data_IF_312701165850
#
_entry.id   IF_312701165850
#
_cell.length_a   1.000
_cell.length_b   1.000
_cell.length_c   1.000
_cell.angle_alpha   90.00
_cell.angle_beta   90.00
_cell.angle_gamma   90.00
#
_symmetry.space_group_name_H-M   'P 1'
#
loop_
_entity.id
_entity.type
_entity.pdbx_description
1 polymer ?
#
# COMPACT_ATOMS: atom_id res chain seq x y z
N UNK A 1 14.54 4.26 -1.37
CA UNK A 1 14.63 6.01 -0.35
C UNK A 1 15.72 6.88 -0.60
N UNK A 2 15.22 8.20 -0.35
CA UNK A 2 16.28 9.49 -0.37
C UNK A 2 16.26 10.55 0.61
N UNK A 3 16.94 11.04 0.94
CA UNK A 3 16.81 12.01 1.59
C UNK A 3 16.42 13.77 1.45
N UNK A 4 16.58 13.37 -0.27
CA UNK A 4 16.46 14.65 -1.17
C UNK A 4 14.77 15.37 -1.76
N UNK A 5 14.57 16.23 -0.26
CA UNK A 5 13.15 16.92 -0.30
C UNK A 5 13.08 17.25 -2.09
N UNK A 6 14.21 17.91 -2.82
CA UNK A 6 13.52 18.23 -3.70
C UNK A 6 13.05 17.09 -4.68
N UNK A 7 14.41 16.36 -4.74
CA UNK A 7 13.27 15.09 -6.07
C UNK A 7 12.45 14.30 -5.53
N UNK A 8 12.11 14.17 -4.20
CA UNK A 8 10.89 13.65 -4.06
C UNK A 8 9.57 15.17 -4.36
N UNK A 9 9.46 15.88 -4.21
CA UNK A 9 8.56 16.69 -4.70
C UNK A 9 8.78 17.12 -6.43
N UNK A 10 10.05 16.92 -6.91
CA UNK A 10 9.80 16.96 -7.93
C UNK A 10 9.27 15.52 -8.76
N UNK A 11 9.35 14.62 -8.31
CA UNK A 11 8.64 13.25 -8.91
C UNK A 11 7.37 13.31 -8.26
N UNK A 12 7.07 13.77 -7.64
CA UNK A 12 5.34 13.85 -7.12
C UNK A 12 4.69 14.99 -8.27
N UNK A 13 5.20 15.68 -8.24
CA UNK A 13 4.97 16.77 -9.74
C UNK A 13 4.86 16.49 -10.75
N UNK A 14 5.56 15.28 -11.27
CA UNK A 14 5.91 14.63 -12.72
C UNK A 14 4.37 13.68 -12.51
N UNK A 15 4.05 12.88 -11.67
CA UNK A 15 2.96 12.09 -11.91
C UNK A 15 1.89 12.23 -12.76
N UNK A 16 1.52 11.47 -13.66
CA UNK A 16 0.11 11.57 -13.95
C UNK A 16 -1.15 11.01 -13.38
N UNK A 17 -1.95 11.05 -13.46
CA UNK A 17 -3.31 10.63 -13.02
C UNK A 17 -3.63 9.01 -14.23
N UNK A 18 -4.00 8.21 -13.74
CA UNK A 18 -4.39 6.85 -14.35
C UNK A 18 -5.59 6.95 -14.55
N UNK A 19 -6.49 5.88 -14.92
CA UNK A 19 -7.84 5.42 -14.54
C UNK A 19 -8.09 4.24 -14.88
N UNK A 20 -8.99 3.61 -14.80
CA UNK A 20 -9.63 2.15 -15.03
C UNK A 20 -10.79 1.85 -15.06
N UNK A 21 -12.02 1.20 -14.69
CA UNK A 21 -13.41 0.88 -14.98
C UNK A 21 -14.43 0.89 -13.94
N UNK A 22 -13.75 0.02 -13.25
CA UNK A 22 -14.46 -0.90 -12.11
C UNK A 22 -14.09 0.47 -10.38
N UNK A 23 -14.54 0.50 -9.70
CA UNK A 23 -14.59 1.58 -8.69
C UNK A 23 -13.23 0.82 -7.52
N UNK A 24 -12.81 -0.53 -7.00
CA UNK A 24 -11.98 -0.37 -6.16
C UNK A 24 -10.76 -0.43 -6.59
N UNK A 25 -9.54 -0.29 -6.18
CA UNK A 25 -8.30 -0.49 -6.48
C UNK A 25 -7.43 -1.84 -6.11
N UNK A 26 -6.15 -1.65 -6.55
CA UNK A 26 -4.84 -2.45 -6.43
C UNK A 26 -4.41 -2.32 -5.34
N UNK A 27 -4.72 -1.43 -4.31
CA UNK A 27 -4.12 -0.85 -3.38
C UNK A 27 -3.09 -1.86 -2.16
N UNK A 28 -3.95 -2.86 -2.12
CA UNK A 28 -3.28 -3.83 -1.14
C UNK A 28 -1.91 -4.54 -1.85
N UNK A 29 -1.96 -4.67 -3.22
CA UNK A 29 -1.02 -5.62 -4.03
C UNK A 29 0.19 -5.13 -4.15
N UNK A 30 -0.17 -3.19 -4.27
CA UNK A 30 0.80 -2.46 -4.40
C UNK A 30 1.48 -2.30 -3.09
N UNK A 31 0.35 -2.31 -2.25
CA UNK A 31 1.19 -2.38 -0.77
C UNK A 31 2.24 -3.54 -0.37
N UNK A 32 2.03 -4.80 -0.39
CA UNK A 32 2.52 -6.31 -0.57
C UNK A 32 3.88 -5.65 -1.49
N UNK A 33 4.01 -5.48 -2.19
CA UNK A 33 5.15 -5.33 -3.46
C UNK A 33 6.06 -4.34 -2.71
N UNK A 34 5.57 -3.05 -1.94
CA UNK A 34 5.89 -2.09 -1.38
C UNK A 34 6.94 -2.24 -0.24
N UNK A 35 6.58 -3.23 0.65
CA UNK A 35 6.59 -4.38 1.70
C UNK A 35 8.07 -5.29 1.66
N UNK A 36 7.73 -6.56 0.35
CA UNK A 36 9.03 -7.25 0.25
C UNK A 36 9.55 -7.34 -0.40
N UNK A 37 9.58 -5.79 -1.45
CA UNK A 37 10.64 -5.58 -2.49
C UNK A 37 11.56 -4.84 -1.88
N UNK A 38 12.28 -5.00 -0.18
CA UNK A 38 13.33 -4.34 0.43
C UNK A 38 14.51 -3.77 -0.07
N UNK A 39 15.00 -4.18 -1.10
CA UNK A 39 16.17 -3.73 -2.06
C UNK A 39 15.87 -2.79 -3.29
N UNK A 40 14.46 -2.83 -3.82
CA UNK A 40 14.17 -1.94 -4.89
C UNK A 40 13.86 -0.36 -4.31
N UNK A 41 12.77 -0.74 -2.91
CA UNK A 41 12.04 0.31 -2.25
C UNK A 41 13.20 0.84 -1.43
N UNK A 42 14.53 0.06 -1.12
CA UNK A 42 15.28 0.59 -0.27
C UNK A 42 15.60 1.35 1.15
N UNK A 43 14.48 0.34 1.66
CA UNK A 43 14.27 0.10 3.58
C UNK A 43 15.36 -0.18 4.31
N UNK A 44 15.28 0.94 5.30
CA UNK A 44 17.01 0.77 5.48
C UNK A 44 16.24 -0.25 7.04
N UNK A 45 17.55 -0.79 7.83
CA UNK A 45 17.42 -1.67 8.85
C UNK A 45 17.27 -1.07 10.07
N UNK A 46 18.16 0.35 10.43
CA UNK A 46 18.02 0.72 11.50
C UNK A 46 16.59 1.73 11.75
N UNK A 47 15.70 2.08 10.61
CA UNK A 47 14.63 2.92 10.99
C UNK A 47 13.52 1.93 11.12
N UNK A 48 12.47 2.87 11.50
CA UNK A 48 11.14 2.73 11.84
C UNK A 48 10.54 3.16 10.46
N UNK A 49 9.79 2.12 10.06
CA UNK A 49 9.33 2.38 8.43
C UNK A 49 8.19 1.94 8.28
N UNK A 50 7.59 2.90 7.85
CA UNK A 50 6.18 3.95 7.69
C UNK A 50 5.62 3.50 6.10
N UNK A 51 4.63 2.70 5.82
CA UNK A 51 4.17 2.59 4.81
C UNK A 51 3.03 3.45 4.51
N UNK A 52 2.74 4.72 4.26
CA UNK A 52 1.37 5.21 3.89
C UNK A 52 0.49 5.28 2.43
N UNK A 53 -0.15 4.22 2.63
CA UNK A 53 -1.36 4.52 1.63
C UNK A 53 -2.27 5.09 1.47
N UNK A 54 -2.25 5.97 -0.04
CA UNK A 54 -3.78 7.41 0.20
C UNK A 54 -4.66 6.80 -0.94
N UNK A 55 -5.94 6.88 -0.73
CA UNK A 55 -6.85 6.64 -1.61
C UNK A 55 -7.85 7.28 -1.28
N UNK A 56 -8.83 7.17 -2.26
CA UNK A 56 -10.33 7.98 -2.34
C UNK A 56 -11.41 6.33 -2.76
N UNK A 57 -10.82 5.44 -2.75
CA UNK A 57 -11.64 4.27 -3.07
C UNK A 57 -11.39 2.62 -2.12
N UNK A 58 -12.53 1.96 -2.21
CA UNK A 58 -11.73 0.64 -1.44
C UNK A 58 -10.78 -0.11 -2.26
N UNK A 59 -9.96 -1.01 -1.62
CA UNK A 59 -9.27 -1.84 -2.60
C UNK A 59 -9.83 -3.29 -2.84
N UNK A 60 -9.21 -3.77 -3.76
CA UNK A 60 -9.42 -5.33 -4.24
C UNK A 60 -9.24 -6.57 -3.26
N UNK A 61 -10.21 -6.99 -3.11
CA UNK A 61 -9.42 -8.09 -1.81
C UNK A 61 -9.26 -9.48 -2.86
N UNK A 62 -8.70 -10.45 -2.33
CA UNK A 62 -8.05 -11.97 -2.74
C UNK A 62 -9.63 -12.35 -3.40
N UNK A 63 -9.61 -13.42 -4.01
CA UNK A 63 -10.53 -13.69 -5.11
C UNK A 63 -11.42 -12.94 -5.64
N UNK A 64 -11.38 -11.39 -5.96
CA UNK A 64 -11.80 -10.71 -6.75
C UNK A 64 -11.41 -10.92 -8.12
N UNK A 65 -9.84 -11.12 -8.04
CA UNK A 65 -9.16 -11.19 -9.55
C UNK A 65 -9.73 -12.90 -10.59
N UNK A 66 -9.98 -13.50 -9.78
CA UNK A 66 -11.02 -14.39 -10.23
C UNK A 66 -12.00 -13.88 -11.44
N UNK A 67 -12.39 -13.04 -11.09
CA UNK A 67 -14.12 -12.61 -12.59
C UNK A 67 -12.71 -12.14 -13.32
N UNK A 68 -11.69 -11.66 -13.27
CA UNK A 68 -10.69 -11.60 -14.73
C UNK A 68 -10.09 -13.09 -15.31
N UNK A 69 -10.10 -14.15 -14.57
CA UNK A 69 -9.82 -15.23 -14.61
C UNK A 69 -8.58 -15.47 -14.19
N UNK A 70 -8.07 -14.68 -13.41
CA UNK A 70 -6.73 -14.92 -12.78
C UNK A 70 -7.24 -16.08 -11.63
N UNK A 71 -6.53 -17.55 -11.65
CA UNK A 71 -6.67 -17.93 -10.11
C UNK A 71 -5.47 -18.58 -9.38
N UNK A 72 -4.08 -17.77 -9.62
CA UNK A 72 -3.03 -17.87 -8.77
C UNK A 72 -3.02 -17.53 -7.45
N UNK A 73 -3.21 -17.65 -6.53
CA UNK A 73 -3.19 -16.79 -4.82
C UNK A 73 -1.15 -16.27 -5.36
N UNK A 74 -1.80 -15.19 -4.96
CA UNK A 74 -0.57 -14.22 -4.49
C UNK A 74 0.63 -15.08 -3.83
N UNK A 75 2.04 -14.93 -4.10
CA UNK A 75 2.85 -15.93 -3.73
C UNK A 75 3.43 -15.24 -2.76
N UNK A 76 3.71 -13.85 -2.02
CA UNK A 76 4.15 -13.18 -1.09
C UNK A 76 5.81 -12.51 -1.45
N UNK A 77 6.30 -12.95 -2.53
CA UNK A 77 7.37 -12.18 -3.34
C UNK A 77 7.57 -11.13 -3.80
N UNK A 78 9.02 -10.60 -3.90
CA UNK A 78 9.01 -9.85 -4.77
C UNK A 78 9.02 -10.17 -6.39
N UNK A 79 8.53 -9.16 -6.93
CA UNK A 79 7.93 -9.54 -8.34
C UNK A 79 8.62 -7.96 -9.11
N UNK A 80 9.25 -7.37 -8.45
CA UNK A 80 9.92 -5.81 -9.66
C UNK A 80 11.03 -6.29 -10.41
N UNK A 81 10.05 -5.18 -11.77
CA UNK A 81 11.19 -5.66 -13.00
C UNK A 81 11.77 -4.58 -13.70
N UNK A 82 13.11 -3.57 -13.24
CA UNK A 82 12.88 -2.32 -13.66
C UNK A 82 11.88 -1.48 -13.19
N UNK A 83 11.65 -1.76 -11.83
CA UNK A 83 10.52 -0.64 -11.13
C UNK A 83 9.19 -1.21 -11.64
N UNK A 84 9.05 -2.05 -12.33
CA UNK A 84 7.32 -2.25 -12.83
C UNK A 84 7.07 -3.57 -12.22
N UNK A 85 6.30 -3.81 -11.55
CA UNK A 85 5.23 -5.26 -10.37
C UNK A 85 4.80 -6.01 -11.92
N UNK A 86 5.43 -7.01 -12.32
CA UNK A 86 5.46 -8.07 -13.34
C UNK A 86 4.07 -8.99 -13.25
N UNK A 87 3.74 -9.14 -12.14
CA UNK A 87 2.79 -10.32 -11.56
C UNK A 87 1.06 -9.51 -11.15
N UNK A 88 1.12 -8.85 -11.37
CA UNK A 88 -0.24 -8.14 -11.48
C UNK A 88 -1.13 -8.42 -12.13
N UNK A 89 -1.35 -8.69 -13.10
CA UNK A 89 -1.64 -9.99 -14.10
C UNK A 89 -2.22 -11.68 -14.42
N UNK A 90 -1.30 -11.79 -13.50
CA UNK A 90 -1.16 -12.99 -13.14
C UNK A 90 -1.15 -13.98 -11.60
N UNK A 91 -1.20 -13.20 -10.97
CA UNK A 91 -1.32 -13.15 -9.02
C UNK A 91 -2.51 -12.45 -8.90
N UNK A 92 -3.70 -12.92 -8.12
CA UNK A 92 -4.89 -13.09 -7.07
C UNK A 92 -4.21 -11.21 -6.79
N UNK A 93 -4.89 -10.71 -5.77
CA UNK A 93 -4.26 -9.87 -4.74
C UNK A 93 -4.37 -10.43 -3.77
N UNK A 94 -3.52 -9.72 -2.56
CA UNK A 94 -3.36 -10.68 -1.60
C UNK A 94 -3.92 -10.96 -0.37
N UNK A 95 -4.20 -11.77 0.22
CA UNK A 95 -5.30 -11.66 1.33
C UNK A 95 -4.54 -10.81 2.77
N UNK A 96 -6.24 -10.28 2.99
CA UNK A 96 -5.14 -9.84 4.65
C UNK A 96 -4.65 -10.47 5.53
N UNK A 97 -4.12 -11.30 5.68
CA UNK A 97 -3.60 -12.72 6.45
C UNK A 97 -2.01 -12.46 5.91
N UNK A 98 -2.03 -12.87 4.53
CA UNK A 98 -0.67 -12.71 3.81
C UNK A 98 -0.25 -11.20 3.77
N UNK A 99 -1.02 -10.18 3.67
CA UNK A 99 -0.42 -8.86 3.90
C UNK A 99 0.01 -8.75 5.06
N UNK A 100 -0.56 -9.12 6.36
CA UNK A 100 -0.72 -8.98 7.79
C UNK A 100 0.76 -9.61 8.06
N UNK A 101 1.01 -10.61 7.22
CA UNK A 101 2.16 -11.88 7.85
C UNK A 101 3.07 -10.89 7.38
N UNK A 102 3.48 -10.42 5.94
CA UNK A 102 4.25 -9.18 4.99
C UNK A 102 4.85 -8.36 5.91
N UNK A 103 3.75 -7.62 6.08
CA UNK A 103 3.72 -6.61 7.09
C UNK A 103 5.00 -6.19 8.33
N UNK A 104 4.45 -7.48 9.07
CA UNK A 104 5.25 -7.78 10.81
C UNK A 104 6.38 -8.81 10.13
N UNK A 105 6.42 -9.34 9.19
CA UNK A 105 7.93 -10.13 8.96
C UNK A 105 8.81 -9.11 9.13
N UNK A 106 8.46 -7.56 7.78
CA UNK A 106 9.28 -6.24 7.79
C UNK A 106 9.05 -5.43 8.04
N UNK A 107 8.98 -5.71 9.48
CA UNK A 107 8.63 -4.55 10.56
C UNK A 107 7.99 -3.27 9.82
N UNK A 108 7.51 -3.40 9.24
CA UNK A 108 6.50 -2.27 8.68
C UNK A 108 5.38 -1.60 9.29
N UNK A 109 5.06 -0.10 9.45
CA UNK A 109 3.96 0.40 10.37
C UNK A 109 3.25 0.68 9.03
N UNK A 110 2.10 0.59 8.94
CA UNK A 110 1.01 0.69 7.78
C UNK A 110 0.27 1.86 8.36
N UNK A 111 0.26 3.08 7.60
CA UNK A 111 -0.66 3.87 7.54
C UNK A 111 -2.31 4.21 6.22
N UNK A 112 -3.27 4.39 6.49
CA UNK A 112 -4.00 4.89 5.67
C UNK A 112 -4.66 6.17 5.64
N UNK A 113 -4.55 6.89 4.78
CA UNK A 113 -4.67 7.75 4.19
C UNK A 113 -6.31 8.16 3.66
N UNK A 114 -7.27 7.66 3.82
CA UNK A 114 -8.69 7.69 3.04
C UNK A 114 -9.38 8.88 3.06
N UNK A 115 -10.30 8.75 2.41
CA UNK A 115 -10.90 9.86 1.98
C UNK A 115 -12.53 9.23 3.07
N UNK A 116 -13.17 10.42 3.47
CA UNK A 116 -14.33 10.27 4.51
C UNK A 116 -15.60 9.18 3.76
N UNK A 117 -15.80 8.96 3.18
CA UNK A 117 -16.93 7.95 2.46
C UNK A 117 -16.37 6.54 2.64
N UNK A 118 -15.03 6.06 2.76
CA UNK A 118 -14.15 5.00 2.65
C UNK A 118 -14.04 4.73 4.48
N UNK A 119 -13.60 5.38 4.94
CA UNK A 119 -13.36 5.58 6.38
C UNK A 119 -14.14 4.27 7.11
N UNK A 120 -15.16 3.92 7.23
CA UNK A 120 -15.68 2.82 7.56
C UNK A 120 -15.16 1.42 6.80
N UNK A 121 -14.70 1.52 5.61
CA UNK A 121 -14.47 0.23 4.93
C UNK A 121 -12.61 0.05 5.26
N UNK A 122 -11.94 1.13 5.33
CA UNK A 122 -10.87 0.98 5.81
C UNK A 122 -10.56 0.79 7.42
N UNK A 123 -11.72 0.92 8.56
CA UNK A 123 -11.92 0.91 9.56
C UNK A 123 -11.90 -0.88 10.30
N UNK A 124 -12.15 -1.64 9.45
CA UNK A 124 -12.80 -2.85 9.51
C UNK A 124 -11.40 -3.41 9.07
N UNK A 125 -10.88 -2.95 7.77
CA UNK A 125 -9.73 -3.28 7.16
C UNK A 125 -8.96 -3.40 8.54
N UNK A 126 -8.39 -2.53 8.70
CA UNK A 126 -6.98 -1.57 9.52
C UNK A 126 -6.98 -2.70 11.16
N UNK A 127 -8.43 -3.15 11.80
CA UNK A 127 -8.52 -3.76 12.74
C UNK A 127 -7.69 -5.39 12.64
N UNK A 128 -7.89 -5.79 11.23
CA UNK A 128 -7.18 -7.05 10.83
C UNK A 128 -5.66 -6.71 10.78
N UNK A 129 -5.02 -5.76 10.56
CA UNK A 129 -3.59 -5.46 10.28
C UNK A 129 -2.74 -4.84 11.30
N UNK A 130 -2.16 -5.67 11.95
CA UNK A 130 -1.29 -5.29 13.23
C UNK A 130 -0.58 -4.49 12.80
N UNK A 131 -0.31 -3.36 13.44
CA UNK A 131 0.83 -2.14 13.68
C UNK A 131 0.72 -0.89 12.09
N UNK A 132 -1.09 -1.23 12.14
CA UNK A 132 -1.78 -0.26 11.10
C UNK A 132 -2.46 1.04 11.81
N UNK A 133 -2.42 1.82 11.13
CA UNK A 133 -3.19 2.66 11.47
C UNK A 133 -4.16 3.69 10.80
N UNK A 134 -5.17 4.51 10.86
CA UNK A 134 -6.02 5.05 10.08
C UNK A 134 -6.09 6.34 9.96
N UNK A 135 -5.94 7.01 9.39
CA UNK A 135 -5.44 8.27 9.21
C UNK A 135 -7.13 9.16 8.52
N UNK A 136 -7.76 10.38 9.06
CA UNK A 136 -9.29 11.09 8.58
C UNK A 136 -8.77 12.65 9.25
N UNK A 137 -9.19 12.78 7.75
CA UNK A 137 -9.34 14.61 7.98
C UNK A 137 -8.59 15.34 8.72
N UNK A 138 -7.53 15.56 8.34
CA UNK A 138 -6.51 16.76 8.77
C UNK A 138 -6.67 17.46 7.81
N UNK A 139 -7.18 18.82 7.97
CA UNK A 139 -6.31 19.92 6.81
C UNK A 139 -5.30 20.04 6.03
N UNK A 140 -4.23 18.83 7.12
CA UNK A 140 -3.15 19.02 6.27
C UNK A 140 -2.70 17.45 6.84
N UNK A 141 -2.11 17.06 5.75
CA UNK A 141 -1.45 15.29 5.43
C UNK A 141 -0.10 15.38 6.47
N UNK A 142 0.70 16.38 6.81
CA UNK A 142 1.73 16.28 7.66
C UNK A 142 1.59 16.14 8.74
N UNK A 143 0.79 16.67 9.38
CA UNK A 143 0.08 16.45 10.70
C UNK A 143 0.22 15.26 10.91
N UNK A 144 -1.09 14.85 10.69
CA UNK A 144 -1.47 13.34 10.01
C UNK A 144 -0.64 12.27 10.39
N UNK A 145 0.30 12.91 9.48
CA UNK A 145 1.92 11.36 9.30
C UNK A 145 2.87 11.68 11.16
N UNK A 146 2.87 13.09 11.47
CA UNK A 146 3.59 13.04 12.35
C UNK A 146 2.99 12.89 13.75
N UNK A 147 1.52 12.89 14.11
CA UNK A 147 0.82 12.42 14.94
C UNK A 147 0.65 10.76 14.97
N UNK A 148 0.47 9.83 13.70
CA UNK A 148 0.70 9.01 13.60
C UNK A 148 1.68 8.13 14.08
N UNK A 149 3.04 8.66 13.73
CA UNK A 149 4.77 8.30 13.88
C UNK A 149 4.96 8.92 15.74
N UNK A 150 4.26 9.40 16.13
CA UNK A 150 4.57 9.52 17.56
C UNK A 150 3.99 8.94 18.19
#
# INVERSE_FOLDING_TARGET
MTSNMSEFTRVIKRQRISGNMDTPEGGLDAMLQATVCQGEVGWRGEAKRLLLLMTDQPSHLALDSRLAGIVTPHDGLCHLENNVYRKSSTMDHPSLGLLAEKLLENHIYSLFAVEQLQYQWYEELVRLLPGSNLLFQAPNLIDLVVDAYK
#
